data_IF_146909153121
#
_entry.id   IF_146909153121
#
_cell.length_a   1.000
_cell.length_b   1.000
_cell.length_c   1.000
_cell.angle_alpha   90.00
_cell.angle_beta   90.00
_cell.angle_gamma   90.00
#
_symmetry.space_group_name_H-M   'P 1'
#
loop_
_entity.id
_entity.type
_entity.pdbx_description
1 polymer ?
#
# COMPACT_ATOMS: atom_id res chain seq x y z
N UNK A 1 74.87 -45.43 58.45
CA UNK A 1 74.42 -43.90 59.10
C UNK A 1 74.49 -43.12 58.02
N UNK A 2 73.23 -42.88 57.33
CA UNK A 2 72.68 -42.06 56.75
C UNK A 2 71.73 -41.65 56.85
N UNK A 3 71.52 -39.78 57.34
CA UNK A 3 70.53 -39.36 57.62
C UNK A 3 69.40 -38.88 56.35
N UNK A 4 67.93 -39.41 56.71
CA UNK A 4 66.99 -38.67 55.66
C UNK A 4 66.68 -37.50 55.93
N UNK A 5 66.64 -36.64 54.66
CA UNK A 5 65.96 -35.38 55.15
C UNK A 5 64.41 -35.34 54.71
N UNK A 6 63.68 -35.21 54.92
CA UNK A 6 62.33 -35.20 54.58
C UNK A 6 62.29 -33.73 54.25
N UNK A 7 61.70 -33.86 52.74
CA UNK A 7 61.66 -32.40 52.69
C UNK A 7 59.97 -32.25 52.34
N UNK A 8 59.57 -31.09 53.02
CA UNK A 8 58.16 -30.70 53.33
C UNK A 8 57.58 -29.83 52.10
N UNK A 9 57.03 -30.17 51.38
CA UNK A 9 56.41 -30.16 50.42
C UNK A 9 54.90 -28.80 50.84
N UNK A 10 55.04 -27.99 51.10
CA UNK A 10 53.93 -26.63 51.16
C UNK A 10 52.97 -26.54 49.80
N UNK A 11 51.77 -27.30 49.84
CA UNK A 11 50.94 -27.02 48.67
C UNK A 11 50.03 -25.40 48.44
N UNK A 12 50.85 -25.23 47.72
CA UNK A 12 50.05 -23.56 47.84
C UNK A 12 48.82 -23.91 46.81
N UNK A 13 47.32 -23.76 47.40
CA UNK A 13 46.25 -24.01 46.82
C UNK A 13 45.80 -22.64 46.41
N UNK A 14 46.17 -21.96 44.97
CA UNK A 14 45.99 -20.87 44.43
C UNK A 14 44.37 -21.12 43.98
N UNK A 15 43.23 -20.86 44.91
CA UNK A 15 42.42 -20.53 44.65
C UNK A 15 41.79 -19.57 43.72
N UNK A 16 41.93 -19.57 42.49
CA UNK A 16 41.53 -19.05 41.04
C UNK A 16 39.84 -18.26 41.42
N UNK A 17 39.31 -17.72 42.23
CA UNK A 17 38.28 -16.76 41.78
C UNK A 17 38.34 -16.28 40.54
N UNK A 18 37.22 -17.14 39.52
CA UNK A 18 36.80 -16.72 38.52
C UNK A 18 35.71 -15.87 38.69
N UNK A 19 36.12 -15.06 38.62
CA UNK A 19 34.59 -13.78 38.63
C UNK A 19 34.04 -14.12 37.32
N UNK A 20 32.76 -14.62 37.15
CA UNK A 20 31.93 -14.97 36.02
C UNK A 20 31.01 -13.34 36.34
N UNK A 21 31.49 -12.73 35.29
CA UNK A 21 31.09 -11.47 35.30
C UNK A 21 29.74 -11.87 33.89
N UNK A 22 28.50 -12.38 34.56
CA UNK A 22 26.89 -11.84 33.99
C UNK A 22 27.00 -10.84 33.37
N UNK A 23 27.71 -10.80 32.04
CA UNK A 23 27.08 -9.58 31.42
C UNK A 23 25.89 -9.92 30.97
N UNK A 24 24.82 -9.36 31.50
CA UNK A 24 23.08 -8.82 31.79
C UNK A 24 23.51 -8.26 30.17
N UNK A 25 23.14 -9.24 29.12
CA UNK A 25 22.80 -8.42 27.56
C UNK A 25 21.45 -7.77 27.89
N UNK A 26 21.86 -6.58 28.44
CA UNK A 26 19.96 -5.69 27.70
C UNK A 26 19.76 -5.92 27.00
N UNK A 27 18.62 -6.90 26.87
CA UNK A 27 17.56 -6.82 25.27
C UNK A 27 17.41 -5.25 25.35
N UNK A 28 18.54 -4.73 24.28
CA UNK A 28 17.59 -3.32 23.44
C UNK A 28 16.64 -3.98 22.66
N UNK A 29 14.96 -4.34 23.69
CA UNK A 29 14.31 -4.09 22.92
C UNK A 29 13.88 -3.08 22.07
N UNK A 30 14.52 -2.85 20.93
CA UNK A 30 14.92 -1.69 20.02
C UNK A 30 13.26 -1.91 19.49
N UNK A 31 12.31 -1.07 19.67
CA UNK A 31 11.54 -0.46 19.45
C UNK A 31 11.26 -0.31 17.59
N UNK A 32 11.90 -1.49 17.15
CA UNK A 32 11.91 -1.64 15.73
C UNK A 32 10.51 -0.90 14.98
N UNK A 33 10.64 0.70 14.92
CA UNK A 33 9.28 0.65 13.61
C UNK A 33 9.55 -0.13 12.43
N UNK A 34 8.54 -0.90 12.74
CA UNK A 34 7.99 -1.55 11.07
C UNK A 34 7.65 -0.93 10.32
N UNK A 35 8.14 -0.43 8.93
CA UNK A 35 8.00 0.57 8.03
C UNK A 35 7.52 -0.30 7.41
N UNK A 36 5.67 -0.29 7.42
CA UNK A 36 4.93 -0.41 6.32
C UNK A 36 4.50 0.83 5.23
N UNK A 37 4.25 -0.73 3.89
CA UNK A 37 4.73 0.23 2.54
C UNK A 37 2.99 0.02 2.27
N UNK A 38 2.53 1.28 1.81
CA UNK A 38 1.07 1.14 0.72
C UNK A 38 1.77 1.50 -1.00
N UNK A 39 1.36 0.70 -1.53
CA UNK A 39 1.63 0.90 -2.97
C UNK A 39 0.21 1.53 -3.61
N UNK A 40 0.48 2.25 -4.32
CA UNK A 40 -0.80 2.84 -5.06
C UNK A 40 0.07 2.03 -6.54
N UNK A 41 -1.35 1.65 -7.50
CA UNK A 41 -1.09 0.91 -8.78
C UNK A 41 -2.52 1.61 -9.25
N UNK A 42 -2.35 2.76 -9.70
CA UNK A 42 -2.82 3.72 -10.43
C UNK A 42 -3.04 4.43 -11.86
N UNK A 43 -4.05 5.39 -12.55
CA UNK A 43 -3.54 5.95 -13.61
C UNK A 43 -3.85 7.33 -13.04
N UNK A 44 -4.27 8.12 -14.39
CA UNK A 44 -4.13 9.72 -14.12
C UNK A 44 -4.63 10.25 -12.80
N UNK A 45 -5.80 9.40 -12.28
CA UNK A 45 -6.75 9.97 -11.47
C UNK A 45 -5.33 10.13 -9.79
N UNK A 46 -4.55 8.92 -9.97
CA UNK A 46 -3.55 8.93 -9.02
C UNK A 46 -2.01 9.69 -9.51
N UNK A 47 -1.84 9.30 -10.97
CA UNK A 47 -0.62 10.40 -10.99
C UNK A 47 -0.48 11.69 -10.60
N UNK A 48 -1.61 12.47 -10.63
CA UNK A 48 -1.64 14.01 -10.34
C UNK A 48 -1.99 15.09 -11.58
N UNK A 49 -2.22 14.19 -12.62
CA UNK A 49 -3.02 14.71 -13.78
C UNK A 49 -2.89 16.39 -14.00
N UNK A 50 -2.33 16.91 -14.39
CA UNK A 50 -2.63 18.59 -14.51
C UNK A 50 -3.06 19.34 -13.21
N UNK A 51 -2.50 19.08 -12.04
CA UNK A 51 -2.33 19.14 -11.04
C UNK A 51 -0.77 19.42 -10.25
N UNK A 52 -0.51 20.58 -9.57
CA UNK A 52 0.78 20.28 -8.66
C UNK A 52 0.62 18.28 -8.03
N UNK A 53 1.63 17.74 -7.72
CA UNK A 53 1.74 16.86 -7.09
C UNK A 53 1.76 16.60 -5.82
N UNK A 54 2.02 18.01 -4.84
CA UNK A 54 1.90 18.20 -3.25
C UNK A 54 0.49 18.37 -2.96
N UNK A 55 -0.82 18.89 -4.61
CA UNK A 55 -1.88 18.92 -3.68
C UNK A 55 -2.38 17.63 -4.47
N UNK A 56 -2.10 16.49 -4.96
CA UNK A 56 -2.58 15.05 -5.22
C UNK A 56 -3.14 14.63 -3.84
N UNK A 57 -4.38 14.17 -3.62
CA UNK A 57 -5.34 13.40 -2.66
C UNK A 57 -4.08 12.13 -2.39
N UNK A 58 -2.57 11.48 -3.07
CA UNK A 58 -1.63 10.62 -2.63
C UNK A 58 -1.19 11.15 -1.79
N UNK A 59 -0.60 12.40 -2.42
CA UNK A 59 0.23 13.38 -1.22
C UNK A 59 -0.25 13.87 -0.16
N UNK A 60 -1.88 14.33 0.17
CA UNK A 60 -2.51 14.29 1.24
C UNK A 60 -2.72 12.85 2.10
N UNK A 61 -2.95 12.05 1.35
CA UNK A 61 -3.18 10.51 2.18
C UNK A 61 -1.78 10.64 3.18
N UNK A 62 -0.67 10.33 2.18
CA UNK A 62 0.58 10.36 3.12
C UNK A 62 0.90 11.36 4.16
N UNK A 63 0.73 12.32 3.77
CA UNK A 63 0.45 13.52 4.71
C UNK A 63 -0.41 13.05 5.79
N UNK A 64 -1.14 12.66 5.82
CA UNK A 64 -2.20 12.27 7.00
C UNK A 64 -2.20 10.93 7.42
N UNK A 65 -1.18 9.66 7.09
CA UNK A 65 -1.04 8.98 7.60
C UNK A 65 0.45 9.14 8.62
N UNK A 66 1.49 9.84 8.27
CA UNK A 66 2.90 10.51 8.28
C UNK A 66 2.13 11.31 10.14
N UNK A 67 0.98 12.47 10.22
CA UNK A 67 0.47 12.79 11.29
C UNK A 67 -0.17 11.80 12.20
N UNK A 68 -0.74 11.01 11.60
CA UNK A 68 -1.61 10.08 12.60
C UNK A 68 -0.63 9.04 13.49
N UNK A 69 0.39 8.78 12.82
CA UNK A 69 0.98 7.35 12.94
C UNK A 69 2.73 7.84 13.49
N UNK A 70 3.17 9.02 13.27
CA UNK A 70 4.00 9.85 14.04
C UNK A 70 4.63 9.35 15.13
N UNK A 71 3.67 9.26 16.06
CA UNK A 71 4.11 8.70 17.81
C UNK A 71 3.62 7.18 18.06
N UNK A 72 3.63 6.13 16.79
CA UNK A 72 3.39 4.99 17.03
C UNK A 72 4.09 4.64 16.66
N UNK A 73 4.33 3.00 17.24
CA UNK A 73 5.13 2.03 16.07
C UNK A 73 5.29 2.07 14.79
N UNK A 74 3.63 2.14 14.64
CA UNK A 74 3.73 1.93 13.01
C UNK A 74 3.89 2.86 12.36
N UNK A 75 4.90 2.61 10.93
CA UNK A 75 5.08 3.93 10.02
C UNK A 75 4.59 3.45 8.82
N UNK A 76 3.87 4.34 8.20
CA UNK A 76 3.11 3.55 7.05
C UNK A 76 3.98 4.72 5.55
N UNK A 77 4.56 4.34 4.79
CA UNK A 77 4.95 5.01 3.42
C UNK A 77 4.39 4.78 2.26
N UNK A 78 3.90 5.71 1.50
CA UNK A 78 2.88 5.71 0.43
C UNK A 78 4.12 6.13 -0.72
N UNK A 79 3.56 4.96 -2.01
CA UNK A 79 4.40 4.34 -2.86
C UNK A 79 3.29 4.79 -4.03
N UNK A 80 3.65 5.61 -5.09
CA UNK A 80 2.83 6.01 -6.38
C UNK A 80 3.41 5.85 -6.97
N UNK A 81 2.80 4.38 -7.55
CA UNK A 81 3.33 3.93 -9.42
C UNK A 81 2.25 4.38 -10.34
N UNK A 82 1.32 5.11 -10.05
CA UNK A 82 0.35 5.41 -11.19
C UNK A 82 1.17 6.44 -12.27
N UNK A 83 0.57 5.80 -13.31
CA UNK A 83 0.86 6.27 -14.76
C UNK A 83 0.20 6.66 -15.36
N UNK A 84 0.15 8.00 -16.11
CA UNK A 84 -0.89 8.56 -16.68
C UNK A 84 -1.18 7.73 -18.04
N UNK A 85 -2.75 7.50 -18.25
CA UNK A 85 -3.30 6.39 -19.18
C UNK A 85 -2.81 5.28 -19.00
N UNK A 86 -2.78 5.00 -17.78
CA UNK A 86 -2.60 3.12 -17.95
C UNK A 86 -3.54 2.37 -17.72
N UNK A 87 -3.38 1.35 -18.07
CA UNK A 87 -4.62 0.15 -18.14
C UNK A 87 -4.44 -0.83 -17.47
N UNK A 88 -5.61 -1.92 -17.28
CA UNK A 88 -5.37 -2.80 -16.32
C UNK A 88 -4.49 -4.03 -17.10
N UNK A 89 -3.99 -4.04 -17.82
CA UNK A 89 -3.00 -4.78 -18.98
C UNK A 89 -1.91 -4.29 -18.33
N UNK A 90 -1.72 -2.89 -18.47
CA UNK A 90 -0.18 -2.67 -18.06
C UNK A 90 0.25 -2.43 -16.56
N UNK A 91 -1.13 -2.48 -16.17
CA UNK A 91 -1.01 -2.62 -14.52
C UNK A 91 -0.66 -3.94 -14.24
N UNK A 92 -0.93 -5.22 -15.05
CA UNK A 92 -0.91 -6.52 -15.01
C UNK A 92 1.21 -6.67 -14.99
N UNK A 93 1.13 -5.87 -16.09
CA UNK A 93 2.81 -6.34 -16.46
C UNK A 93 3.80 -5.44 -15.67
N UNK A 94 3.49 -4.28 -14.77
CA UNK A 94 4.60 -3.80 -14.24
C UNK A 94 4.08 -3.74 -12.21
N UNK A 95 2.89 -4.65 -11.98
CA UNK A 95 2.80 -5.21 -10.47
C UNK A 95 3.57 -6.05 -10.33
N UNK A 96 4.09 -7.00 -10.87
CA UNK A 96 5.24 -8.06 -10.17
C UNK A 96 6.36 -7.58 -9.49
N UNK A 97 7.04 -7.01 -10.55
CA UNK A 97 8.60 -5.78 -10.07
C UNK A 97 8.22 -4.98 -8.72
N UNK A 98 7.49 -4.35 -9.38
CA UNK A 98 6.85 -3.69 -7.63
C UNK A 98 6.71 -4.22 -6.31
N UNK A 99 5.45 -5.41 -6.41
CA UNK A 99 5.17 -6.09 -5.52
C UNK A 99 7.00 -6.96 -4.74
N UNK A 100 7.57 -7.39 -5.92
CA UNK A 100 8.99 -7.55 -5.03
C UNK A 100 10.08 -6.50 -4.86
N UNK A 101 9.83 -5.50 -5.11
CA UNK A 101 10.77 -4.36 -5.04
C UNK A 101 9.89 -3.69 -3.47
N UNK A 102 9.28 -3.51 -3.15
CA UNK A 102 8.10 -2.73 -2.04
C UNK A 102 7.89 -3.71 -1.03
N UNK A 103 7.26 -4.78 -1.28
CA UNK A 103 7.13 -5.84 -0.30
C UNK A 103 5.53 -4.86 -0.17
N UNK A 104 4.95 -4.57 -0.41
CA UNK A 104 3.66 -3.86 0.16
C UNK A 104 2.95 -4.48 1.28
N UNK A 105 2.51 -3.86 2.52
CA UNK A 105 1.34 -4.16 2.88
C UNK A 105 0.47 -4.29 2.68
N UNK A 106 -0.45 -3.16 2.00
CA UNK A 106 -1.19 -2.74 0.95
C UNK A 106 -1.08 -2.28 -0.17
N UNK A 107 -1.70 -2.77 -1.27
CA UNK A 107 -2.01 -2.40 -2.66
C UNK A 107 -3.20 -1.95 -2.88
N UNK A 108 -3.12 -0.58 -3.43
CA UNK A 108 -4.53 -0.06 -3.43
C UNK A 108 -5.06 0.21 -4.66
N UNK A 109 -5.89 -0.85 -5.64
CA UNK A 109 -5.52 -0.95 -7.13
C UNK A 109 -6.31 0.20 -8.08
N UNK A 110 -6.36 1.43 -8.30
CA UNK A 110 -6.75 2.33 -8.76
C UNK A 110 -7.08 2.34 -10.73
N UNK A 111 -7.35 1.55 -11.57
CA UNK A 111 -7.44 0.94 -12.86
C UNK A 111 -8.61 0.94 -13.08
N UNK A 112 -8.30 0.75 -14.50
CA UNK A 112 -9.93 -0.04 -15.62
C UNK A 112 -10.69 1.60 -16.33
N UNK A 113 -10.40 2.42 -15.69
CA UNK A 113 -10.71 4.03 -16.59
C UNK A 113 -10.70 3.94 -17.91
N UNK A 114 -9.45 4.19 -18.08
CA UNK A 114 -8.39 3.90 -19.48
C UNK A 114 -9.03 3.22 -20.40
N UNK A 115 -9.67 1.61 -20.10
CA UNK A 115 -10.01 0.24 -20.41
C UNK A 115 -11.65 0.30 -20.73
N UNK A 116 -11.98 1.10 -20.18
CA UNK A 116 -13.89 1.60 -20.24
C UNK A 116 -13.64 2.79 -21.30
N UNK A 117 -12.98 3.95 -20.77
CA UNK A 117 -13.03 5.23 -22.01
C UNK A 117 -12.70 4.59 -23.21
N UNK A 118 -11.74 3.37 -23.52
CA UNK A 118 -11.58 2.95 -24.65
C UNK A 118 -12.36 1.39 -25.41
N UNK A 119 -13.42 1.76 -24.86
CA UNK A 119 -14.25 0.70 -24.90
C UNK A 119 -13.48 -0.86 -25.01
N UNK A 120 -12.86 -1.48 -23.83
CA UNK A 120 -12.45 -2.71 -24.39
C UNK A 120 -13.80 -3.84 -23.45
N UNK A 121 -13.26 -4.90 -23.60
CA UNK A 121 -13.99 -5.90 -23.34
C UNK A 121 -14.48 -6.07 -22.25
N UNK A 122 -16.02 -5.92 -20.95
CA UNK A 122 -15.57 -5.82 -20.15
C UNK A 122 -14.99 -7.15 -19.17
N UNK A 123 -14.97 -8.22 -20.12
CA UNK A 123 -14.25 -10.02 -19.88
C UNK A 123 -13.34 -9.43 -19.43
N UNK A 124 -11.74 -8.99 -20.26
CA UNK A 124 -10.50 -8.79 -19.93
C UNK A 124 -10.72 -7.78 -19.22
N UNK A 125 -11.32 -6.53 -18.86
CA UNK A 125 -11.19 -6.06 -18.19
C UNK A 125 -11.43 -6.63 -16.36
N UNK A 126 -12.49 -7.62 -16.35
CA UNK A 126 -12.77 -8.07 -15.00
C UNK A 126 -11.17 -9.35 -14.79
N UNK A 127 -11.16 -9.62 -16.04
CA UNK A 127 -9.97 -10.73 -15.62
C UNK A 127 -8.74 -10.15 -15.06
N UNK A 128 -8.00 -9.08 -15.74
CA UNK A 128 -7.03 -8.15 -15.36
C UNK A 128 -7.21 -8.20 -14.17
N UNK A 129 -8.14 -7.12 -13.77
CA UNK A 129 -8.35 -6.85 -12.06
C UNK A 129 -8.36 -7.75 -11.26
N UNK A 130 -8.76 -9.26 -11.85
CA UNK A 130 -9.17 -10.22 -10.93
C UNK A 130 -7.73 -10.80 -10.78
N UNK A 131 -6.72 -11.00 -11.52
CA UNK A 131 -5.30 -11.17 -11.53
C UNK A 131 -4.88 -10.44 -11.17
N UNK A 132 -4.43 -9.19 -11.06
CA UNK A 132 -3.79 -7.96 -10.21
C UNK A 132 -4.18 -8.09 -8.69
N UNK A 133 -5.26 -8.80 -8.20
CA UNK A 133 -5.78 -8.92 -6.55
C UNK A 133 -5.07 -9.93 -6.50
N UNK A 134 -5.27 -11.00 -7.54
CA UNK A 134 -4.63 -12.38 -7.07
C UNK A 134 -3.17 -11.98 -6.92
N UNK A 135 -2.25 -11.64 -7.10
CA UNK A 135 -0.87 -11.04 -7.19
C UNK A 135 -0.54 -10.16 -6.47
N UNK A 136 -1.60 -9.24 -5.98
CA UNK A 136 -0.94 -8.63 -4.61
C UNK A 136 -1.94 -9.95 -3.58
N UNK A 137 -2.25 -10.34 -3.25
CA UNK A 137 -3.00 -11.40 -2.27
C UNK A 137 -1.60 -12.26 -2.33
N UNK A 138 -1.29 -12.77 -3.10
CA UNK A 138 0.19 -14.35 -3.56
C UNK A 138 1.24 -13.47 -2.67
N UNK A 139 1.64 -12.34 -2.29
CA UNK A 139 2.52 -11.62 -2.07
C UNK A 139 2.19 -11.09 -0.23
N UNK A 140 0.90 -11.63 0.20
CA UNK A 140 0.35 -11.50 1.23
C UNK A 140 -0.08 -9.83 1.84
N UNK A 141 -0.44 -9.10 0.58
CA UNK A 141 -0.82 -7.33 0.64
C UNK A 141 -2.25 -7.56 0.57
N UNK A 142 -3.04 -6.89 1.97
CA UNK A 142 -4.02 -6.34 1.74
C UNK A 142 -4.42 -5.57 0.27
N UNK A 143 -5.83 -5.70 -0.11
CA UNK A 143 -6.06 -4.93 -1.36
C UNK A 143 -7.31 -3.76 -0.81
N UNK A 144 -6.60 -2.62 -1.94
CA UNK A 144 -7.82 -1.86 -1.72
C UNK A 144 -8.62 -1.60 -3.19
N UNK A 145 -9.67 -2.18 -3.55
CA UNK A 145 -9.70 -1.91 -5.21
C UNK A 145 -10.63 -0.30 -4.82
N UNK A 146 -10.65 0.42 -5.89
CA UNK A 146 -11.09 1.68 -6.11
C UNK A 146 -11.99 1.38 -7.36
N UNK A 147 -13.88 1.73 -7.49
CA UNK A 147 -14.62 1.75 -8.45
C UNK A 147 -14.06 3.03 -9.03
N UNK A 148 -14.76 2.62 -10.30
CA UNK A 148 -14.61 3.86 -11.11
C UNK A 148 -15.84 3.75 -12.13
N UNK A 149 -16.63 5.01 -12.43
CA UNK A 149 -17.49 5.10 -13.26
C UNK A 149 -17.48 5.73 -14.53
N UNK A 150 -17.66 5.58 -16.00
CA UNK A 150 -17.44 5.86 -17.43
C UNK A 150 -18.80 7.01 -17.30
N UNK A 151 -18.67 8.02 -18.10
CA UNK A 151 -19.72 8.37 -18.31
C UNK A 151 -20.84 8.08 -19.26
N UNK A 152 -21.90 8.36 -18.96
CA UNK A 152 -23.11 6.92 -19.72
C UNK A 152 -23.16 7.20 -20.84
N UNK A 153 -22.49 8.57 -21.93
CA UNK A 153 -22.34 8.05 -23.41
C UNK A 153 -21.60 7.47 -23.99
N UNK A 154 -20.65 6.34 -23.40
CA UNK A 154 -20.06 5.45 -23.83
C UNK A 154 -21.30 4.23 -23.31
N UNK A 155 -22.55 3.99 -23.36
CA UNK A 155 -23.72 3.11 -23.58
C UNK A 155 -23.71 2.89 -22.20
N UNK A 156 -25.29 3.10 -21.89
CA UNK A 156 -25.47 2.93 -20.50
C UNK A 156 -25.45 1.58 -19.90
N UNK A 157 -25.77 0.46 -20.80
CA UNK A 157 -25.44 -0.72 -20.27
C UNK A 157 -24.38 -1.32 -20.13
N UNK A 158 -22.92 -0.44 -20.74
CA UNK A 158 -21.69 -1.01 -20.70
C UNK A 158 -21.49 -0.49 -19.45
N UNK A 159 -21.36 1.06 -19.17
CA UNK A 159 -21.09 1.37 -18.09
C UNK A 159 -21.73 1.04 -17.06
N UNK A 160 -22.98 0.64 -16.91
CA UNK A 160 -23.15 -0.29 -15.42
C UNK A 160 -22.67 -1.29 -15.14
N UNK A 161 -22.86 -2.47 -16.37
CA UNK A 161 -21.97 -3.25 -16.20
C UNK A 161 -20.15 -3.16 -15.87
N UNK A 162 -19.57 -2.07 -16.86
CA UNK A 162 -18.13 -2.07 -16.01
C UNK A 162 -18.08 -1.58 -14.66
N UNK A 163 -19.05 -0.68 -13.96
CA UNK A 163 -19.16 -0.38 -12.66
C UNK A 163 -19.41 -1.54 -11.11
N UNK A 164 -20.37 -2.51 -12.03
CA UNK A 164 -20.17 -3.85 -11.44
C UNK A 164 -19.88 -4.11 -11.10
N UNK A 165 -17.91 -4.14 -12.23
CA UNK A 165 -17.34 -5.19 -11.94
C UNK A 165 -16.52 -4.99 -10.69
N UNK A 166 -15.89 -3.68 -10.28
CA UNK A 166 -15.97 -3.80 -8.95
C UNK A 166 -16.17 -4.44 -7.62
N UNK A 167 -17.15 -3.55 -7.41
CA UNK A 167 -18.22 -4.47 -6.40
C UNK A 167 -18.57 -6.10 -6.09
N UNK A 168 -18.67 -6.52 -7.84
CA UNK A 168 -18.42 -8.14 -7.82
C UNK A 168 -17.02 -8.81 -7.59
N UNK A 169 -16.11 -8.04 -7.57
CA UNK A 169 -14.46 -8.39 -7.64
C UNK A 169 -13.94 -8.27 -6.05
N UNK A 170 -14.73 -7.25 -5.40
CA UNK A 170 -14.28 -7.02 -4.26
C UNK A 170 -15.03 -8.02 -3.15
N UNK A 171 -16.19 -8.29 -3.28
CA UNK A 171 -16.85 -9.83 -2.97
C UNK A 171 -16.39 -10.89 -3.23
N UNK A 172 -16.02 -10.99 -4.26
CA UNK A 172 -15.53 -12.58 -4.75
C UNK A 172 -14.06 -12.75 -4.04
N UNK A 173 -13.13 -11.34 -3.64
CA UNK A 173 -12.06 -11.62 -3.61
C UNK A 173 -11.79 -10.97 -1.80
N UNK A 174 -12.77 -11.09 -0.94
CA UNK A 174 -12.79 -10.50 -0.06
C UNK A 174 -11.73 -9.02 0.47
N UNK A 175 -12.26 -8.06 -0.77
CA UNK A 175 -11.62 -7.00 -0.68
C UNK A 175 -11.95 -5.79 -0.42
N UNK A 176 -10.95 -4.82 0.09
CA UNK A 176 -12.06 -3.82 0.96
C UNK A 176 -12.11 -2.96 -0.81
N UNK A 177 -13.37 -1.94 -0.85
CA UNK A 177 -13.58 -1.42 -2.04
C UNK A 177 -14.05 -0.08 -1.80
N UNK A 178 -13.51 0.90 -2.08
CA UNK A 178 -13.90 2.56 -2.48
C UNK A 178 -15.15 2.09 -3.51
N UNK A 179 -16.51 2.40 -3.51
CA UNK A 179 -17.05 2.16 -4.43
C UNK A 179 -17.11 2.80 -5.91
N UNK A 180 -16.60 4.07 -5.66
CA UNK A 180 -16.65 5.02 -6.43
C UNK A 180 -15.67 6.09 -5.38
N UNK A 181 -14.66 6.59 -6.57
CA UNK A 181 -13.45 7.05 -6.31
C UNK A 181 -13.58 8.60 -6.85
N UNK A 182 -14.51 9.14 -7.47
CA UNK A 182 -15.02 10.86 -7.52
C UNK A 182 -16.49 10.49 -7.21
N UNK A 183 -16.83 10.26 -5.31
CA UNK A 183 -18.29 9.97 -5.23
C UNK A 183 -18.73 11.63 -5.00
N UNK A 184 -19.28 12.48 -5.65
CA UNK A 184 -19.71 13.79 -5.20
C UNK A 184 -19.05 14.64 -5.69
N UNK A 185 -18.11 14.40 -6.72
CA UNK A 185 -17.03 14.89 -7.26
C UNK A 185 -17.16 15.11 -8.92
N UNK A 186 -17.90 14.10 -9.50
CA UNK A 186 -17.75 13.88 -10.75
C UNK A 186 -18.68 14.70 -11.48
N UNK A 187 -19.97 14.83 -11.02
CA UNK A 187 -21.02 15.52 -11.37
C UNK A 187 -21.24 17.11 -10.72
N UNK A 188 -20.03 17.74 -10.19
CA UNK A 188 -19.44 19.23 -9.80
C UNK A 188 -18.44 19.40 -10.84
N UNK A 189 -19.14 20.81 -11.90
CA UNK A 189 -18.00 21.21 -12.96
C UNK A 189 -16.90 21.89 -12.20
N UNK A 190 -17.08 22.87 -11.18
CA UNK A 190 -16.38 23.32 -10.54
C UNK A 190 -15.21 22.91 -9.58
N UNK A 191 -15.11 21.51 -9.81
CA UNK A 191 -14.09 20.09 -9.24
C UNK A 191 -13.57 19.26 -10.02
N UNK A 192 -14.25 19.69 -11.20
CA UNK A 192 -13.45 18.83 -12.82
C UNK A 192 -12.96 19.60 -13.49
N UNK A 193 -11.57 19.49 -14.05
CA UNK A 193 -10.95 20.08 -15.25
C UNK A 193 -11.90 20.22 -16.43
N UNK A 194 -11.15 20.66 -17.31
CA UNK A 194 -11.69 21.04 -18.55
C UNK A 194 -12.69 20.15 -19.42
N UNK A 195 -11.98 18.86 -19.53
CA UNK A 195 -11.93 17.52 -19.88
C UNK A 195 -12.97 17.17 -19.48
N UNK A 196 -13.62 17.07 -17.73
CA UNK A 196 -14.61 16.73 -17.16
C UNK A 196 -14.36 15.09 -16.60
N UNK A 197 -13.46 14.84 -16.80
CA UNK A 197 -12.46 13.52 -16.75
C UNK A 197 -11.92 13.53 -15.37
N UNK A 198 -10.70 14.78 -15.66
CA UNK A 198 -9.74 14.52 -14.50
C UNK A 198 -10.41 15.56 -13.36
N UNK A 199 -10.31 15.45 -11.94
CA UNK A 199 -10.29 16.32 -11.03
C UNK A 199 -9.37 17.58 -10.67
N UNK A 200 -9.94 18.70 -10.69
CA UNK A 200 -8.83 19.16 -9.79
C UNK A 200 -8.08 19.60 -8.43
N UNK A 201 -7.42 20.47 -8.03
CA UNK A 201 -6.83 20.10 -7.09
C UNK A 201 -7.68 20.43 -5.57
N UNK A 202 -8.94 21.54 -5.69
CA UNK A 202 -9.96 21.81 -4.85
C UNK A 202 -10.40 20.34 -4.75
N UNK A 203 -10.47 19.46 -5.34
CA UNK A 203 -11.29 17.59 -5.20
C UNK A 203 -10.24 16.84 -4.75
N UNK A 204 -8.85 17.42 -4.30
CA UNK A 204 -8.06 15.87 -3.91
C UNK A 204 -7.89 15.83 -2.86
N UNK A 205 -8.50 16.69 -1.54
CA UNK A 205 -9.07 16.52 -0.39
C UNK A 205 -9.86 15.48 -0.42
N UNK A 206 -11.30 15.76 -0.78
CA UNK A 206 -12.58 14.64 -0.82
C UNK A 206 -12.25 14.03 -1.05
N UNK A 207 -11.30 13.26 -2.40
CA UNK A 207 -10.86 12.07 -3.11
C UNK A 207 -9.92 11.19 -2.06
N UNK A 208 -9.07 11.94 -1.18
CA UNK A 208 -8.11 11.35 -0.19
C UNK A 208 -9.50 11.21 1.07
N UNK A 209 -9.98 11.84 1.75
CA UNK A 209 -11.05 11.59 2.25
C UNK A 209 -12.24 10.09 2.03
N UNK A 210 -12.39 10.42 0.92
CA UNK A 210 -13.34 8.75 0.47
C UNK A 210 -12.04 7.33 0.58
N UNK A 211 -11.25 7.53 -0.14
CA UNK A 211 -10.53 6.79 0.25
C UNK A 211 -9.36 6.10 1.61
N UNK A 212 -9.65 7.16 2.48
CA UNK A 212 -9.22 7.20 4.02
C UNK A 212 -10.65 6.03 4.36
N UNK A 213 -11.83 6.58 4.43
CA UNK A 213 -12.45 5.82 5.22
C UNK A 213 -12.48 4.46 4.91
N UNK A 214 -11.94 4.05 3.79
CA UNK A 214 -11.75 2.14 3.43
C UNK A 214 -10.56 1.70 3.83
N UNK A 215 -9.59 2.43 3.51
CA UNK A 215 -8.02 1.89 3.92
C UNK A 215 -7.91 2.24 5.88
N UNK A 216 -8.69 2.85 5.89
CA UNK A 216 -8.00 2.87 7.72
C UNK A 216 -8.77 1.55 8.44
N UNK A 217 -9.60 1.05 7.69
CA UNK A 217 -9.54 -0.51 8.11
C UNK A 217 -8.56 -1.73 8.09
N UNK A 218 -7.62 -1.38 6.79
CA UNK A 218 -6.87 -2.54 6.78
C UNK A 218 -5.42 -1.98 7.36
N UNK A 219 -5.52 -0.41 7.94
CA UNK A 219 -4.53 -0.76 8.66
C UNK A 219 -4.01 -0.85 10.35
#
# INVERSE_FOLDING_TARGET
MIKSYGLLIILFILSSITSVTTQAYANQDSTRTTQQTILILGDSLSAAYGIPIEQSWVTLLAQTLEKQFSKTNNNYQVRNASISGETTDGGLRSLPALLKKYQPEIVIIELGANDGLRGFPLKTIEQNLSTLIELAQAHNSKVLLTGIHIPPNYGQRYATAFHKTYSTLAKRYHTALVPFLLEGIATKPSLMQADRLHPKAEAQESIKNIVWQQLKSLL
#
